data_IF_694356271873
#
_entry.id   IF_694356271873
#
_cell.length_a   1.000
_cell.length_b   1.000
_cell.length_c   1.000
_cell.angle_alpha   90.00
_cell.angle_beta   90.00
_cell.angle_gamma   90.00
#
_symmetry.space_group_name_H-M   'P 1'
#
loop_
_entity.id
_entity.type
_entity.pdbx_description
1 polymer ?
#
# COMPACT_ATOMS: atom_id res chain seq x y z
N UNK A 1 -2.92 -0.22 -7.21
CA UNK A 1 -3.07 1.06 -6.42
C UNK A 1 -4.24 1.72 -6.39
N UNK A 2 -5.57 1.19 -7.10
CA UNK A 2 -6.69 1.76 -6.53
C UNK A 2 -7.31 2.06 -5.04
N UNK A 3 -6.91 0.27 -4.61
CA UNK A 3 -7.23 -0.06 -3.10
C UNK A 3 -6.56 0.72 -1.90
N UNK A 4 -5.63 0.88 -2.30
CA UNK A 4 -4.62 2.10 -0.99
C UNK A 4 -4.74 3.30 -1.17
N UNK A 5 -5.53 4.04 -2.32
CA UNK A 5 -5.22 4.88 -2.16
C UNK A 5 -7.10 5.43 -1.45
N UNK A 6 -8.07 4.33 -2.36
CA UNK A 6 -9.42 4.92 -1.79
C UNK A 6 -9.50 4.41 -0.24
N UNK A 7 -8.66 3.75 0.59
CA UNK A 7 -8.91 3.59 2.18
C UNK A 7 -8.55 4.70 2.90
N UNK A 8 -7.50 5.13 2.81
CA UNK A 8 -7.67 6.64 3.10
C UNK A 8 -8.50 7.58 3.38
N UNK A 9 -9.04 7.50 2.14
CA UNK A 9 -10.24 8.42 1.60
C UNK A 9 -11.69 7.73 2.24
N UNK A 10 -11.70 6.54 3.01
CA UNK A 10 -12.81 6.56 3.44
C UNK A 10 -13.01 6.60 4.66
N UNK A 11 -11.69 6.46 5.34
CA UNK A 11 -10.89 7.16 6.92
C UNK A 11 -11.31 8.22 7.17
N UNK A 12 -11.31 9.00 6.58
CA UNK A 12 -11.34 10.45 6.14
C UNK A 12 -12.77 11.02 6.16
N UNK A 13 -13.63 10.80 5.71
CA UNK A 13 -14.84 10.23 5.90
C UNK A 13 -15.33 9.61 6.99
N UNK A 14 -15.25 8.43 7.35
CA UNK A 14 -15.08 7.87 8.50
C UNK A 14 -15.19 8.93 9.76
N UNK A 15 -13.87 9.70 9.86
CA UNK A 15 -13.45 10.50 11.02
C UNK A 15 -14.36 11.49 10.92
N UNK A 16 -15.43 11.59 10.34
CA UNK A 16 -16.19 12.67 10.09
C UNK A 16 -17.71 12.20 10.52
N UNK A 17 -17.67 10.88 10.66
CA UNK A 17 -19.09 10.48 11.35
C UNK A 17 -19.48 10.15 13.11
N UNK A 18 -20.33 10.29 12.88
CA UNK A 18 -20.58 9.72 14.84
C UNK A 18 -20.69 8.41 15.28
N UNK A 19 -19.44 8.03 16.44
CA UNK A 19 -19.45 6.77 16.63
C UNK A 19 -20.39 6.23 17.40
N UNK A 20 -20.71 5.00 16.10
CA UNK A 20 -21.94 4.26 16.68
C UNK A 20 -22.68 4.07 15.84
N UNK A 21 -22.67 5.50 15.20
CA UNK A 21 -24.27 5.80 14.26
C UNK A 21 -24.07 4.69 12.76
N UNK A 22 -25.44 4.79 12.11
CA UNK A 22 -25.40 4.42 11.15
C UNK A 22 -24.29 4.09 9.88
N UNK A 23 -23.84 5.20 9.89
CA UNK A 23 -22.91 5.61 9.19
C UNK A 23 -21.46 5.29 9.37
N UNK A 24 -21.22 5.33 10.67
CA UNK A 24 -19.77 4.64 11.27
C UNK A 24 -20.11 3.10 11.41
N UNK A 25 -21.22 2.53 11.33
CA UNK A 25 -21.47 1.07 10.90
C UNK A 25 -21.19 0.31 9.49
N UNK A 26 -21.59 1.78 8.74
CA UNK A 26 -21.36 1.04 7.45
C UNK A 26 -20.08 1.09 6.66
N UNK A 27 -19.41 2.51 7.05
CA UNK A 27 -17.99 2.55 6.95
C UNK A 27 -17.04 1.11 7.22
N UNK A 28 -17.33 1.09 8.40
CA UNK A 28 -16.61 -0.67 9.10
C UNK A 28 -16.59 -1.56 8.41
N UNK A 29 -17.58 -1.95 7.32
CA UNK A 29 -18.25 -2.59 6.51
C UNK A 29 -17.15 -2.52 5.45
N UNK A 30 -17.80 -1.26 4.39
CA UNK A 30 -17.24 -1.16 3.47
C UNK A 30 -15.42 -1.22 3.79
N UNK A 31 -14.90 -0.52 4.63
CA UNK A 31 -13.32 -0.77 5.39
C UNK A 31 -13.15 -2.21 5.16
N UNK A 32 -13.85 -2.80 5.98
CA UNK A 32 -13.78 -4.65 6.13
C UNK A 32 -13.39 -4.82 4.59
N UNK A 33 -14.45 -5.02 3.77
CA UNK A 33 -14.82 -5.73 2.09
C UNK A 33 -13.00 -5.13 1.29
N UNK A 34 -13.23 -3.96 1.24
CA UNK A 34 -12.09 -3.43 0.55
C UNK A 34 -10.61 -4.10 1.23
N UNK A 35 -10.17 -3.64 2.52
CA UNK A 35 -8.80 -4.32 3.21
C UNK A 35 -8.59 -5.99 2.94
N UNK A 36 -9.71 -6.50 3.01
CA UNK A 36 -9.74 -8.14 3.33
C UNK A 36 -10.21 -8.83 1.90
N UNK A 37 -11.18 -8.41 0.97
CA UNK A 37 -11.22 -8.83 0.18
C UNK A 37 -10.90 -8.69 -1.02
N UNK A 38 -10.49 -7.23 -1.11
CA UNK A 38 -9.54 -6.57 -2.72
C UNK A 38 -8.31 -6.64 -2.50
N UNK A 39 -8.06 -5.91 -1.24
CA UNK A 39 -6.28 -5.65 -0.80
C UNK A 39 -5.89 -6.65 -0.44
N UNK A 40 -5.98 -7.61 0.77
CA UNK A 40 -5.34 -8.78 1.14
C UNK A 40 -5.06 -9.62 -0.21
N UNK A 41 -6.04 -10.17 -0.80
CA UNK A 41 -5.71 -10.81 -2.33
C UNK A 41 -4.89 -10.37 -2.67
N UNK A 42 -5.18 -8.99 -3.19
CA UNK A 42 -4.35 -8.52 -4.03
C UNK A 42 -2.90 -8.26 -3.87
N UNK A 43 -2.40 -7.63 -2.58
CA UNK A 43 -0.92 -8.12 -1.94
C UNK A 43 -0.62 -9.00 -1.90
N UNK A 44 -1.24 -10.72 -2.18
CA UNK A 44 -0.40 -11.64 -1.74
C UNK A 44 0.05 -12.25 -3.24
N UNK A 45 -1.18 -11.52 -4.27
CA UNK A 45 -0.73 -12.28 -5.78
C UNK A 45 0.27 -11.11 -5.87
N UNK A 46 0.83 -9.48 -5.78
CA UNK A 46 1.91 -8.77 -6.13
C UNK A 46 3.14 -9.36 -5.29
N UNK A 47 3.31 -9.94 -4.23
CA UNK A 47 4.11 -10.62 -3.69
C UNK A 47 4.73 -11.90 -4.24
N UNK A 48 3.41 -12.78 -4.77
CA UNK A 48 4.28 -14.05 -5.35
C UNK A 48 4.85 -14.26 -6.88
N UNK A 49 4.04 -12.78 -7.45
CA UNK A 49 4.27 -12.80 -9.02
C UNK A 49 5.76 -12.01 -9.12
N UNK A 50 5.64 -11.13 -8.06
CA UNK A 50 7.29 -9.99 -7.98
C UNK A 50 8.15 -11.27 -7.62
N UNK A 51 7.99 -12.05 -6.85
CA UNK A 51 9.06 -12.83 -5.75
C UNK A 51 9.24 -14.01 -7.35
N UNK A 52 8.82 -14.36 -8.54
CA UNK A 52 8.66 -15.01 -9.63
C UNK A 52 9.17 -14.25 -10.76
N UNK A 53 9.27 -13.24 -10.66
CA UNK A 53 9.80 -12.04 -11.60
C UNK A 53 10.77 -12.29 -11.38
N UNK A 54 11.68 -11.89 -10.07
CA UNK A 54 12.74 -12.03 -9.45
C UNK A 54 13.57 -13.08 -9.87
N UNK A 55 12.70 -14.36 -9.06
CA UNK A 55 13.36 -15.05 -9.97
C UNK A 55 13.73 -16.34 -11.27
N UNK A 56 12.65 -16.06 -11.75
CA UNK A 56 12.82 -16.48 -13.60
C UNK A 56 13.71 -14.97 -14.16
N UNK A 57 13.70 -13.68 -13.81
CA UNK A 57 15.21 -12.68 -14.46
C UNK A 57 16.25 -13.31 -13.53
N UNK A 58 16.70 -13.90 -12.68
CA UNK A 58 18.04 -14.20 -11.90
C UNK A 58 18.53 -15.57 -12.99
N UNK A 59 17.62 -16.64 -12.91
CA UNK A 59 17.61 -17.81 -13.53
C UNK A 59 18.00 -17.90 -14.92
N UNK A 60 16.92 -17.12 -15.49
CA UNK A 60 16.37 -17.56 -16.82
C UNK A 60 16.96 -16.30 -18.27
N UNK A 61 16.99 -15.13 -17.44
CA UNK A 61 17.19 -14.05 -18.62
C UNK A 61 18.75 -13.35 -18.18
N UNK A 62 18.77 -13.14 -16.68
CA UNK A 62 20.23 -12.81 -16.71
C UNK A 62 20.89 -13.21 -16.25
N UNK A 63 21.28 -14.62 -16.04
CA UNK A 63 22.05 -15.58 -15.67
C UNK A 63 23.08 -15.31 -14.21
N UNK A 64 22.53 -14.02 -13.18
CA UNK A 64 23.01 -14.00 -12.05
C UNK A 64 21.62 -12.67 -10.87
N UNK A 65 22.44 -12.83 -10.31
CA UNK A 65 21.69 -12.13 -9.01
C UNK A 65 22.19 -10.57 -8.60
N UNK A 66 23.40 -10.42 -9.27
CA UNK A 66 23.99 -9.17 -9.50
C UNK A 66 23.00 -8.04 -9.49
N UNK A 67 22.00 -7.72 -10.38
CA UNK A 67 21.20 -7.16 -10.96
C UNK A 67 20.42 -6.49 -9.42
N UNK A 68 20.71 -7.15 -8.58
CA UNK A 68 19.64 -6.88 -6.91
C UNK A 68 20.27 -6.00 -6.69
N UNK A 69 21.55 -5.83 -6.66
CA UNK A 69 22.54 -4.62 -6.11
C UNK A 69 22.26 -3.59 -6.68
N UNK A 70 21.84 -3.43 -8.04
CA UNK A 70 21.44 -1.76 -9.18
C UNK A 70 20.69 -1.18 -8.08
N UNK A 71 20.78 0.22 -8.06
CA UNK A 71 20.58 1.39 -7.31
C UNK A 71 19.09 1.71 -7.77
N UNK A 72 18.54 1.05 -9.17
CA UNK A 72 16.96 1.22 -9.17
C UNK A 72 16.19 0.21 -8.62
N UNK A 73 16.80 -1.58 -8.86
CA UNK A 73 16.71 -2.08 -7.88
C UNK A 73 16.51 -2.14 -6.22
N UNK A 74 17.02 -1.76 -5.76
CA UNK A 74 17.34 -1.48 -4.60
C UNK A 74 16.34 -0.30 -3.94
N UNK A 75 15.78 0.39 -4.86
CA UNK A 75 14.89 1.65 -4.86
C UNK A 75 13.36 1.15 -4.63
N UNK A 76 13.34 -0.01 -5.73
CA UNK A 76 12.08 -0.36 -6.45
C UNK A 76 11.55 -1.39 -5.01
N UNK A 77 12.49 -2.35 -4.20
CA UNK A 77 12.30 -3.67 -3.31
C UNK A 77 12.11 -2.28 -2.07
N UNK A 78 12.55 -0.91 -2.03
CA UNK A 78 12.46 -0.46 -0.39
C UNK A 78 10.95 0.35 -0.85
N UNK A 79 10.37 0.37 -2.11
CA UNK A 79 9.05 0.85 -2.06
C UNK A 79 8.11 -0.23 -2.12
N UNK A 80 8.50 -1.33 -2.06
CA UNK A 80 7.54 -2.57 -1.80
C UNK A 80 7.51 -2.67 -0.12
N UNK A 81 8.89 -2.87 0.30
CA UNK A 81 8.59 -2.99 1.38
C UNK A 81 7.82 -1.80 2.13
N UNK A 82 7.84 -0.46 1.59
CA UNK A 82 7.01 0.58 2.43
C UNK A 82 6.08 0.64 2.33
N UNK A 83 5.05 0.29 0.78
CA UNK A 83 3.98 -0.28 0.07
C UNK A 83 3.33 -1.15 1.09
N UNK A 84 3.82 -2.29 1.39
CA UNK A 84 3.32 -3.63 2.52
C UNK A 84 3.85 -2.71 3.86
N UNK A 85 4.38 -2.16 4.29
CA UNK A 85 4.56 -1.72 5.87
C UNK A 85 2.87 -0.70 5.87
N UNK A 86 2.91 0.52 4.75
CA UNK A 86 2.10 1.30 4.42
C UNK A 86 0.31 0.57 4.30
N UNK A 87 0.47 -0.72 4.07
CA UNK A 87 -1.21 -1.38 3.80
C UNK A 87 -1.14 -2.40 5.39
N UNK A 88 -0.06 -2.41 6.31
CA UNK A 88 -0.11 -2.90 7.63
C UNK A 88 -0.71 -1.73 8.20
N UNK A 89 -0.36 -0.65 8.53
CA UNK A 89 -0.35 0.64 8.73
C UNK A 89 -2.18 0.92 8.53
N UNK A 90 -2.52 0.67 7.57
CA UNK A 90 -3.99 0.94 7.16
C UNK A 90 -5.04 0.03 8.01
N UNK A 91 -4.47 -1.29 7.90
CA UNK A 91 -4.91 -2.42 8.89
C UNK A 91 -5.11 -2.27 9.59
N UNK A 92 -4.02 -1.67 10.49
CA UNK A 92 -4.24 -1.05 12.17
C UNK A 92 -4.97 0.29 12.63
N UNK A 93 -5.00 0.94 11.91
CA UNK A 93 -5.54 2.16 11.76
C UNK A 93 -7.53 2.05 11.68
N UNK A 94 -7.64 1.01 10.69
CA UNK A 94 -8.97 0.35 10.99
C UNK A 94 -9.38 -0.12 11.68
N UNK A 95 -8.77 -1.21 12.62
CA UNK A 95 -8.86 -1.48 13.69
C UNK A 95 -9.05 -0.20 15.29
N UNK A 96 -8.66 0.53 15.06
CA UNK A 96 -8.72 1.73 16.16
C UNK A 96 -9.81 2.71 15.79
N UNK A 97 -10.55 2.13 14.29
CA UNK A 97 -11.51 2.88 14.10
C UNK A 97 -12.58 2.26 14.59
N UNK A 98 -12.62 1.24 14.50
CA UNK A 98 -13.80 0.11 14.95
C UNK A 98 -14.00 0.03 16.50
N UNK A 99 -12.62 -0.26 17.19
CA UNK A 99 -13.08 0.18 18.45
C UNK A 99 -12.97 1.95 19.20
N UNK A 100 -13.31 2.56 18.26
CA UNK A 100 -13.94 4.17 18.88
C UNK A 100 -12.75 4.86 19.12
N UNK A 101 -11.11 4.46 18.96
CA UNK A 101 -10.10 5.24 19.58
C UNK A 101 -9.52 5.86 18.65
N UNK A 102 -9.91 6.30 17.47
CA UNK A 102 -9.30 7.12 16.86
C UNK A 102 -8.81 8.54 16.86
N UNK A 103 -7.47 8.90 16.86
CA UNK A 103 -6.91 10.09 17.68
C UNK A 103 -7.05 10.93 16.48
N UNK A 104 -7.14 10.43 15.22
CA UNK A 104 -6.66 11.27 13.77
C UNK A 104 -7.90 11.73 13.17
N UNK A 105 -7.94 12.85 12.64
CA UNK A 105 -8.54 13.84 12.19
C UNK A 105 -8.51 13.41 10.58
N UNK A 106 -9.60 14.28 9.97
CA UNK A 106 -10.33 13.66 8.41
C UNK A 106 -8.84 14.48 7.75
N UNK A 107 -7.98 15.56 7.76
CA UNK A 107 -6.89 16.12 6.86
C UNK A 107 -5.94 15.34 7.11
N UNK A 108 -5.44 14.91 8.24
CA UNK A 108 -4.45 13.36 8.22
C UNK A 108 -4.55 12.30 7.67
N UNK A 109 -6.23 11.85 7.32
CA UNK A 109 -6.10 10.35 6.38
C UNK A 109 -6.00 10.95 4.63
N UNK A 110 -6.65 12.53 4.51
CA UNK A 110 -6.72 12.73 3.38
C UNK A 110 -4.91 13.08 2.77
N UNK A 111 -4.14 13.46 3.60
CA UNK A 111 -3.10 13.93 3.29
C UNK A 111 -2.37 12.15 2.96
N UNK A 112 -2.43 11.77 3.47
CA UNK A 112 -1.88 10.45 3.56
C UNK A 112 -2.18 9.63 2.56
N UNK A 113 -3.15 9.66 1.67
CA UNK A 113 -3.54 9.61 0.06
C UNK A 113 -1.97 9.52 -0.88
N UNK A 114 -1.96 10.62 -0.71
CA UNK A 114 -0.44 10.81 -1.63
C UNK A 114 0.84 10.10 -0.94
N UNK A 115 1.16 9.17 -0.21
CA UNK A 115 1.85 8.52 0.38
C UNK A 115 2.69 7.27 -1.04
N UNK A 116 1.44 6.69 -1.53
CA UNK A 116 1.34 5.66 -2.65
C UNK A 116 1.63 6.02 -3.34
N UNK A 117 1.33 7.18 -3.92
CA UNK A 117 1.54 8.02 -5.27
C UNK A 117 2.83 8.72 -5.35
N UNK A 118 3.34 9.16 -4.39
CA UNK A 118 4.76 9.39 -4.28
C UNK A 118 5.26 8.42 -4.76
N UNK A 119 5.52 7.35 -3.81
CA UNK A 119 6.39 6.03 -3.86
C UNK A 119 6.06 5.47 -5.55
N UNK A 120 5.07 5.32 -6.07
CA UNK A 120 4.79 4.59 -7.26
C UNK A 120 5.49 5.39 -8.35
N UNK A 121 5.49 6.86 -8.07
CA UNK A 121 6.22 7.68 -9.04
C UNK A 121 7.80 7.53 -8.82
N UNK A 122 8.19 7.32 -7.75
CA UNK A 122 9.51 7.04 -7.73
C UNK A 122 10.01 5.70 -7.93
N UNK A 123 9.55 5.03 -7.82
CA UNK A 123 9.25 3.35 -8.59
C UNK A 123 9.48 3.35 -9.93
N UNK A 124 8.58 3.81 -10.57
CA UNK A 124 8.41 4.11 -12.13
C UNK A 124 9.71 4.67 -12.51
N UNK A 125 10.02 6.25 -12.43
CA UNK A 125 11.36 6.96 -12.63
C UNK A 125 12.56 6.15 -12.30
N UNK A 126 12.80 5.39 -11.17
CA UNK A 126 14.13 4.66 -11.20
C UNK A 126 14.27 3.61 -11.59
N UNK A 127 13.47 3.03 -12.54
CA UNK A 127 13.49 2.33 -13.24
C UNK A 127 13.82 2.55 -14.77
N UNK A 128 13.04 3.57 -15.25
CA UNK A 128 13.23 4.25 -16.53
C UNK A 128 14.29 5.01 -16.30
N UNK A 129 14.75 5.65 -15.38
CA UNK A 129 16.13 6.51 -15.58
C UNK A 129 17.57 5.64 -15.74
N UNK A 130 17.22 3.95 -15.15
CA UNK A 130 18.16 3.28 -14.58
C UNK A 130 19.17 4.32 -13.97
N UNK A 131 18.64 5.21 -12.77
CA UNK A 131 20.20 5.76 -12.27
C UNK A 131 21.03 5.36 -11.69
N UNK A 132 22.04 5.10 -12.24
CA UNK A 132 22.97 4.47 -11.27
C UNK A 132 23.69 3.44 -11.82
N UNK A 133 23.17 2.79 -13.08
CA UNK A 133 23.85 2.20 -14.30
C UNK A 133 24.80 2.26 -15.05
#
# INVERSE_FOLDING_TARGET
MAGIMYLPRLFAYHAEALPGGEMDKTFQTMELKLYRIIMGPAMVAAWVFGLALIYVNATQIRGGWDYLQQPWMITKLAGIIFLTGWHHFLGAARKKFVAGTNTRNARFWKMTNELPFIAAVIMVLAVTTEFGS
#
